data_IF_208579754575
#
_entry.id   IF_208579754575
#
_cell.length_a   1.000
_cell.length_b   1.000
_cell.length_c   1.000
_cell.angle_alpha   90.00
_cell.angle_beta   90.00
_cell.angle_gamma   90.00
#
_symmetry.space_group_name_H-M   'P 1'
#
loop_
_entity.id
_entity.type
_entity.pdbx_description
1 polymer ?
#
# COMPACT_ATOMS: atom_id res chain seq x y z
N UNK A 1 -21.17 -7.29 35.54
CA UNK A 1 -19.92 -7.68 36.47
C UNK A 1 -18.85 -7.82 35.40
N UNK A 2 -17.92 -6.76 35.05
CA UNK A 2 -16.57 -7.59 35.49
C UNK A 2 -16.21 -8.26 36.05
N UNK A 3 -15.06 -8.23 35.83
CA UNK A 3 -13.35 -9.26 35.48
C UNK A 3 -13.46 -10.64 35.09
N UNK A 4 -12.17 -10.64 34.16
CA UNK A 4 -11.11 -10.44 34.35
C UNK A 4 -10.51 -11.42 33.61
N UNK A 5 -9.31 -10.73 32.51
CA UNK A 5 -8.24 -11.39 31.79
C UNK A 5 -7.55 -10.44 31.62
N UNK A 6 -6.50 -9.32 32.32
CA UNK A 6 -5.45 -8.62 31.81
C UNK A 6 -4.21 -9.34 32.40
N UNK A 7 -3.01 -9.06 31.78
CA UNK A 7 -2.04 -8.71 32.08
C UNK A 7 -1.25 -10.03 31.53
N UNK A 8 -0.43 -10.35 30.80
CA UNK A 8 1.08 -9.89 31.09
C UNK A 8 1.47 -8.98 29.73
N UNK A 9 1.82 -7.97 29.24
CA UNK A 9 2.15 -7.06 28.84
C UNK A 9 3.99 -6.93 29.47
N UNK A 10 4.85 -7.85 28.86
CA UNK A 10 5.78 -7.62 29.82
C UNK A 10 7.04 -6.14 29.40
N UNK A 11 6.99 -5.12 30.37
CA UNK A 11 7.35 -4.30 29.70
C UNK A 11 9.14 -4.52 29.58
N UNK A 12 9.95 -4.76 28.68
CA UNK A 12 11.31 -4.50 28.61
C UNK A 12 11.14 -2.52 28.10
N UNK A 13 11.58 -2.48 29.07
CA UNK A 13 12.00 -0.89 28.88
C UNK A 13 13.57 -1.06 28.63
N UNK A 14 13.74 -1.09 27.51
CA UNK A 14 15.48 -0.73 27.12
C UNK A 14 15.03 1.10 27.82
N UNK A 15 16.02 0.77 28.25
CA UNK A 15 16.88 2.00 29.24
C UNK A 15 17.65 2.42 28.02
N UNK A 16 17.31 3.03 27.01
CA UNK A 16 18.44 4.31 26.51
C UNK A 16 18.39 5.06 27.28
N UNK A 17 20.52 4.79 27.17
CA UNK A 17 20.71 6.10 28.29
C UNK A 17 20.71 7.31 27.26
N UNK A 18 20.18 8.25 28.54
CA UNK A 18 20.14 9.65 27.96
C UNK A 18 21.68 9.95 27.71
N UNK A 19 21.92 9.44 26.66
CA UNK A 19 23.51 10.28 26.42
C UNK A 19 23.39 11.62 26.28
N UNK A 20 24.25 12.25 27.51
CA UNK A 20 24.83 13.49 27.46
C UNK A 20 25.17 13.97 26.40
N UNK A 21 24.84 14.80 25.60
CA UNK A 21 25.84 15.30 24.66
C UNK A 21 26.51 14.41 23.07
N UNK A 22 25.61 13.23 22.35
CA UNK A 22 26.24 13.24 21.36
C UNK A 22 25.74 13.94 20.37
N UNK A 23 26.81 15.01 19.67
CA UNK A 23 27.15 15.29 18.66
C UNK A 23 26.42 14.71 17.42
N UNK A 24 25.39 14.79 17.07
CA UNK A 24 24.69 14.44 16.03
C UNK A 24 25.69 14.85 14.79
N UNK A 25 25.87 13.69 13.47
CA UNK A 25 26.77 13.92 12.78
C UNK A 25 26.09 15.19 11.13
N UNK A 26 27.08 16.13 10.90
CA UNK A 26 26.69 17.27 10.45
C UNK A 26 25.61 16.63 8.95
N UNK A 27 24.35 17.08 8.96
CA UNK A 27 23.65 16.97 7.58
C UNK A 27 24.41 17.83 6.48
N UNK A 28 25.23 17.72 5.85
CA UNK A 28 25.23 18.45 4.34
C UNK A 28 24.16 18.38 3.38
N UNK A 29 23.96 19.56 2.48
CA UNK A 29 23.19 19.65 1.48
C UNK A 29 24.19 19.75 0.13
N UNK A 30 23.46 19.07 -1.05
CA UNK A 30 24.01 19.14 -2.21
C UNK A 30 22.46 20.05 -3.14
N UNK A 31 23.08 20.69 -4.04
CA UNK A 31 22.88 21.13 -5.63
C UNK A 31 23.06 20.60 -6.58
N UNK A 32 22.36 19.94 -7.26
CA UNK A 32 23.37 19.04 -8.18
C UNK A 32 22.69 18.76 -9.25
N UNK A 33 22.97 18.78 -10.70
CA UNK A 33 22.42 18.83 -11.71
C UNK A 33 22.22 17.17 -11.83
N UNK A 34 21.04 16.91 -12.06
CA UNK A 34 20.57 15.59 -12.24
C UNK A 34 19.84 14.97 -14.16
N UNK A 35 20.16 13.90 -14.58
CA UNK A 35 20.33 13.55 -16.21
C UNK A 35 18.59 13.65 -16.15
N UNK A 36 17.87 13.09 -15.50
CA UNK A 36 16.34 12.27 -16.06
C UNK A 36 15.36 13.40 -16.08
N UNK A 37 15.01 14.44 -15.05
CA UNK A 37 14.55 15.22 -15.03
C UNK A 37 15.09 16.66 -16.01
N UNK A 38 16.47 16.78 -15.55
CA UNK A 38 17.12 17.67 -16.40
C UNK A 38 17.55 18.76 -15.65
N UNK A 39 17.09 19.00 -14.35
CA UNK A 39 16.91 19.72 -13.42
C UNK A 39 18.50 19.86 -12.50
N UNK A 40 18.19 20.80 -11.31
CA UNK A 40 18.87 20.69 -10.28
C UNK A 40 18.18 19.66 -9.06
N UNK A 41 18.66 19.02 -8.41
CA UNK A 41 18.41 17.75 -7.50
C UNK A 41 18.61 18.71 -6.06
N UNK A 42 18.03 18.58 -5.35
CA UNK A 42 18.39 18.97 -3.65
C UNK A 42 18.21 17.42 -2.82
N UNK A 43 19.39 17.28 -2.60
CA UNK A 43 20.14 16.27 -1.04
C UNK A 43 20.42 16.88 -0.10
N UNK A 44 19.88 15.89 0.78
CA UNK A 44 20.45 15.91 2.22
C UNK A 44 21.27 14.55 2.50
N UNK A 45 22.94 14.61 2.72
CA UNK A 45 23.57 13.79 3.11
C UNK A 45 23.97 13.75 4.51
N UNK A 46 23.39 12.68 5.28
CA UNK A 46 24.16 12.75 6.57
C UNK A 46 25.48 11.39 6.94
N UNK A 47 26.04 11.20 8.06
CA UNK A 47 26.84 10.11 8.30
C UNK A 47 27.63 9.61 7.49
N UNK A 48 28.12 10.50 6.50
CA UNK A 48 29.20 9.61 5.29
C UNK A 48 29.97 9.13 6.10
N UNK A 49 30.34 7.53 5.47
CA UNK A 49 31.35 6.50 5.74
C UNK A 49 30.92 5.57 6.87
N UNK A 50 29.54 5.75 6.98
CA UNK A 50 28.51 4.38 7.95
C UNK A 50 28.05 3.90 6.29
N UNK A 51 27.71 2.40 6.76
CA UNK A 51 27.08 1.82 6.08
C UNK A 51 26.02 0.91 6.91
N UNK A 52 24.37 0.36 6.24
CA UNK A 52 24.29 0.64 5.26
C UNK A 52 23.48 1.94 5.13
N UNK A 53 23.60 2.50 3.44
CA UNK A 53 22.75 3.57 2.95
C UNK A 53 21.62 3.75 3.05
N UNK A 54 20.97 4.47 3.55
CA UNK A 54 19.65 4.44 4.18
C UNK A 54 18.92 5.57 2.94
N UNK A 55 18.33 5.21 1.73
CA UNK A 55 18.09 6.26 1.08
C UNK A 55 16.11 6.63 1.29
N UNK A 56 15.96 7.76 1.86
CA UNK A 56 14.65 8.42 2.47
C UNK A 56 14.05 9.00 1.25
N UNK A 57 12.72 9.20 0.75
CA UNK A 57 12.39 9.31 -0.26
C UNK A 57 10.77 9.73 0.18
N UNK A 58 10.41 10.98 0.16
CA UNK A 58 8.73 11.51 1.28
C UNK A 58 7.78 11.41 0.11
N UNK A 59 6.95 11.54 0.42
CA UNK A 59 5.47 11.75 -0.08
C UNK A 59 5.04 12.61 -1.16
N UNK A 60 3.77 13.58 -1.75
CA UNK A 60 3.03 14.31 -2.54
C UNK A 60 3.36 15.38 -1.80
N UNK A 61 4.16 16.48 -2.53
CA UNK A 61 3.67 18.06 -2.16
C UNK A 61 4.71 17.89 -0.87
N UNK A 62 5.90 17.42 -0.61
CA UNK A 62 6.05 17.15 0.71
C UNK A 62 7.92 17.45 0.21
N UNK A 63 8.99 17.61 1.60
CA UNK A 63 10.06 17.68 0.79
C UNK A 63 10.85 17.35 2.09
N UNK A 64 11.79 16.43 2.34
CA UNK A 64 12.61 15.68 2.48
C UNK A 64 13.03 15.98 3.81
N UNK A 65 13.54 17.85 4.28
CA UNK A 65 13.57 18.02 5.51
C UNK A 65 12.56 18.41 6.79
N UNK A 66 11.30 17.75 6.01
CA UNK A 66 9.81 17.67 7.02
C UNK A 66 9.80 16.61 7.15
N UNK A 67 9.55 15.48 6.17
CA UNK A 67 9.09 14.35 5.78
C UNK A 67 10.01 13.68 7.63
N UNK A 68 11.14 14.23 7.12
CA UNK A 68 12.17 13.05 8.18
C UNK A 68 12.83 13.84 9.13
N UNK A 69 12.17 15.00 9.36
CA UNK A 69 12.24 15.68 10.49
C UNK A 69 13.37 15.26 12.09
N UNK A 70 14.32 15.72 11.83
CA UNK A 70 14.93 14.79 13.45
C UNK A 70 15.35 13.11 13.08
N UNK A 71 15.04 12.18 12.18
CA UNK A 71 15.23 11.21 11.67
C UNK A 71 16.51 11.00 11.41
N UNK A 72 17.10 12.18 10.36
CA UNK A 72 17.81 12.11 9.62
C UNK A 72 18.91 12.09 10.58
N UNK A 73 19.17 12.87 11.51
CA UNK A 73 20.34 12.97 12.23
C UNK A 73 20.51 11.71 13.23
N UNK A 74 19.17 11.23 13.96
CA UNK A 74 19.47 10.12 14.14
C UNK A 74 19.99 8.87 13.71
N UNK A 75 19.49 8.60 12.51
CA UNK A 75 19.48 7.79 11.85
C UNK A 75 21.33 7.63 11.36
N UNK A 76 21.92 9.39 11.22
CA UNK A 76 22.99 9.15 10.85
C UNK A 76 23.83 8.72 11.57
N UNK A 77 24.10 8.73 12.70
CA UNK A 77 24.77 8.08 14.18
C UNK A 77 25.09 6.68 13.43
N UNK A 78 24.20 6.05 13.12
CA UNK A 78 24.30 4.14 12.79
C UNK A 78 24.71 4.12 11.16
N UNK A 79 23.98 5.39 10.61
CA UNK A 79 23.42 4.84 9.06
C UNK A 79 24.37 5.91 7.86
N UNK A 80 24.70 5.74 6.89
CA UNK A 80 24.71 6.84 5.80
C UNK A 80 23.17 6.94 5.23
N UNK A 81 22.71 8.08 5.48
CA UNK A 81 21.65 8.64 5.26
C UNK A 81 21.78 9.91 3.82
N UNK A 82 20.69 9.30 3.09
CA UNK A 82 20.24 10.53 1.52
C UNK A 82 19.09 10.43 1.85
N UNK A 83 19.28 11.47 2.32
CA UNK A 83 17.38 11.96 2.30
C UNK A 83 16.91 13.27 0.82
N UNK A 84 16.20 13.06 0.41
CA UNK A 84 16.33 13.85 -1.64
C UNK A 84 14.89 14.43 -1.32
N UNK A 85 14.61 15.57 -1.88
CA UNK A 85 14.04 16.08 -2.29
C UNK A 85 13.27 16.00 -3.82
N UNK A 86 12.48 14.80 -4.34
CA UNK A 86 12.20 14.25 -5.32
C UNK A 86 12.21 15.54 -6.37
N UNK A 87 12.64 15.50 -7.61
CA UNK A 87 12.30 16.00 -8.65
C UNK A 87 10.98 16.88 -8.98
N UNK A 88 10.98 18.38 -9.17
CA UNK A 88 9.70 18.81 -8.79
C UNK A 88 8.94 18.99 -7.78
N UNK A 89 9.41 19.33 -6.71
CA UNK A 89 9.22 19.25 -5.31
C UNK A 89 10.33 20.11 -4.42
N UNK A 90 9.97 20.16 -3.26
CA UNK A 90 11.12 20.86 -2.02
C UNK A 90 11.91 22.06 -2.47
N UNK A 91 13.21 21.45 -2.69
CA UNK A 91 14.63 22.80 -3.27
C UNK A 91 14.96 22.26 -4.79
N UNK A 92 14.29 20.63 -5.40
CA UNK A 92 14.36 20.24 -6.50
C UNK A 92 13.75 21.37 -7.37
N UNK A 93 14.13 21.44 -8.86
CA UNK A 93 13.84 22.11 -9.96
C UNK A 93 12.40 21.49 -10.04
N UNK A 94 11.42 22.56 -10.13
CA UNK A 94 10.15 22.50 -10.95
C UNK A 94 9.76 22.96 -12.18
N UNK A 95 10.10 21.54 -13.03
CA UNK A 95 10.00 21.83 -14.32
C UNK A 95 8.48 20.99 -14.46
N UNK A 96 8.18 21.45 -16.29
CA UNK A 96 6.89 20.42 -16.74
C UNK A 96 7.25 19.27 -16.94
N UNK A 97 7.33 17.87 -16.49
CA UNK A 97 8.00 16.92 -16.75
C UNK A 97 7.36 16.08 -16.72
N UNK A 98 7.14 14.57 -17.00
CA UNK A 98 6.55 13.47 -16.58
C UNK A 98 7.13 12.94 -15.69
N UNK A 99 6.41 13.39 -14.39
CA UNK A 99 6.99 12.93 -12.92
C UNK A 99 6.34 11.39 -12.72
N UNK A 100 6.45 10.68 -12.96
CA UNK A 100 5.55 8.85 -13.55
C UNK A 100 6.54 8.21 -12.34
N UNK A 101 6.19 7.24 -11.84
CA UNK A 101 7.36 6.19 -10.79
C UNK A 101 8.44 5.78 -11.53
N UNK A 102 8.00 5.65 -12.78
CA UNK A 102 9.07 4.93 -13.77
C UNK A 102 10.06 6.06 -13.87
N UNK A 103 9.69 7.30 -14.31
CA UNK A 103 11.25 8.09 -14.05
C UNK A 103 11.99 8.48 -12.93
N UNK A 104 11.16 8.43 -11.37
CA UNK A 104 11.25 8.74 -10.80
C UNK A 104 12.32 7.14 -10.18
N UNK A 105 12.35 6.27 -10.83
CA UNK A 105 12.74 4.51 -10.33
C UNK A 105 14.49 5.26 -10.95
N UNK A 106 14.33 6.02 -12.23
CA UNK A 106 15.77 6.34 -13.02
C UNK A 106 16.42 6.94 -12.22
N UNK A 107 15.84 8.16 -11.83
CA UNK A 107 16.22 9.04 -10.65
C UNK A 107 17.16 8.76 -9.48
N UNK A 108 16.32 7.86 -8.60
CA UNK A 108 16.84 6.98 -8.08
C UNK A 108 17.97 6.00 -8.06
N UNK A 109 17.80 5.43 -9.45
CA UNK A 109 19.32 4.86 -10.33
C UNK A 109 20.18 5.45 -10.14
N UNK A 110 20.27 6.47 -10.31
CA UNK A 110 21.44 7.96 -10.00
C UNK A 110 22.02 8.18 -9.19
N UNK A 111 20.66 8.39 -8.47
CA UNK A 111 21.68 8.75 -7.14
C UNK A 111 22.71 7.42 -6.44
N UNK A 112 22.12 6.34 -6.59
CA UNK A 112 22.95 5.14 -6.31
C UNK A 112 23.84 5.04 -6.98
N UNK A 113 23.74 5.37 -7.92
CA UNK A 113 25.18 5.36 -8.55
C UNK A 113 25.98 6.37 -8.20
N UNK A 114 25.90 7.23 -7.93
CA UNK A 114 26.13 8.32 -7.24
C UNK A 114 26.50 8.58 -5.68
N UNK A 115 25.90 7.94 -4.92
CA UNK A 115 26.41 8.41 -3.48
C UNK A 115 26.33 6.82 -2.69
N UNK A 116 25.89 6.17 -3.52
CA UNK A 116 26.41 4.59 -2.81
C UNK A 116 27.42 3.67 -3.06
N UNK A 117 27.92 3.02 -2.65
CA UNK A 117 29.09 1.96 -2.92
C UNK A 117 28.37 0.53 -3.26
N UNK A 118 27.28 0.27 -2.24
CA UNK A 118 26.46 -1.27 -2.28
C UNK A 118 24.86 -0.71 -2.25
N UNK A 119 23.94 -1.66 -2.62
CA UNK A 119 22.47 -1.58 -2.20
C UNK A 119 21.54 -0.85 -1.61
N UNK A 120 21.66 -0.05 -1.46
CA UNK A 120 20.74 0.59 -0.36
C UNK A 120 19.54 0.20 0.37
N UNK A 121 19.31 0.34 1.70
CA UNK A 121 18.28 0.58 2.45
C UNK A 121 17.00 1.33 1.73
N UNK A 122 16.12 1.11 0.99
CA UNK A 122 15.23 2.32 0.54
C UNK A 122 13.70 2.39 1.46
N UNK A 123 13.68 3.30 1.76
CA UNK A 123 12.46 3.85 2.14
C UNK A 123 11.60 5.06 1.53
N UNK A 124 10.45 4.74 1.67
CA UNK A 124 9.37 5.47 0.53
C UNK A 124 8.05 5.36 1.04
N UNK A 125 7.71 6.72 1.84
CA UNK A 125 6.44 7.04 2.11
C UNK A 125 5.46 7.76 1.16
N UNK A 126 4.04 7.73 0.85
CA UNK A 126 3.24 7.68 0.41
C UNK A 126 3.43 7.79 -1.30
N UNK A 127 3.53 9.13 -2.11
CA UNK A 127 3.97 9.08 -3.78
C UNK A 127 5.37 8.02 -3.34
N UNK A 128 6.48 8.52 -2.74
CA UNK A 128 7.73 8.06 -2.62
C UNK A 128 7.92 6.52 -2.26
N UNK A 129 6.91 6.13 -1.62
CA UNK A 129 6.28 4.55 -1.47
C UNK A 129 6.12 3.87 -2.71
N UNK A 130 5.19 4.35 -3.66
CA UNK A 130 4.89 4.08 -5.19
C UNK A 130 6.71 4.35 -5.55
N UNK A 131 7.31 5.26 -5.89
CA UNK A 131 8.18 5.54 -6.43
C UNK A 131 9.51 4.61 -6.18
N UNK A 132 8.83 3.88 -4.93
CA UNK A 132 10.32 2.49 -4.31
C UNK A 132 9.97 1.59 -4.64
N UNK A 133 8.58 1.09 -4.75
CA UNK A 133 8.08 -0.06 -5.27
C UNK A 133 8.56 -0.25 -6.69
N UNK A 134 8.37 0.69 -7.34
CA UNK A 134 8.87 0.55 -8.56
C UNK A 134 10.52 0.48 -8.95
N UNK A 135 10.79 1.29 -7.94
CA UNK A 135 12.47 1.45 -8.26
C UNK A 135 12.55 -0.32 -7.97
N UNK A 136 12.42 -0.82 -6.87
CA UNK A 136 12.44 -2.19 -5.99
C UNK A 136 12.31 -3.73 -7.53
N UNK A 137 11.49 -3.14 -8.18
CA UNK A 137 10.97 -3.99 -9.28
C UNK A 137 11.94 -3.35 -10.49
N UNK A 138 12.43 -2.67 -11.03
CA UNK A 138 13.55 -2.53 -12.04
C UNK A 138 14.72 -2.57 -11.68
N UNK A 139 15.15 -2.49 -10.57
CA UNK A 139 16.53 -2.21 -10.18
C UNK A 139 16.43 -3.57 -8.95
N UNK A 140 16.10 -4.85 -8.67
CA UNK A 140 16.31 -5.51 -7.50
C UNK A 140 17.50 -5.71 -6.84
N UNK A 141 18.55 -5.60 -7.79
CA UNK A 141 19.75 -5.52 -7.17
C UNK A 141 20.09 -4.75 -6.30
N UNK A 142 19.52 -3.53 -6.15
CA UNK A 142 20.25 -2.52 -5.69
C UNK A 142 19.43 -2.01 -4.47
N UNK A 143 17.95 -2.86 -4.22
CA UNK A 143 17.73 -2.41 -2.99
C UNK A 143 18.36 -4.19 -2.10
N UNK A 144 18.51 -3.51 -0.89
CA UNK A 144 19.19 -4.62 0.25
C UNK A 144 17.83 -4.50 0.93
N UNK A 145 16.75 -3.98 1.41
CA UNK A 145 15.73 -3.99 1.89
C UNK A 145 14.79 -2.52 1.56
N UNK A 146 13.33 -3.06 1.62
CA UNK A 146 12.63 -1.78 1.21
C UNK A 146 11.32 -2.07 2.74
N UNK A 147 11.10 -0.18 2.75
CA UNK A 147 10.27 0.05 3.29
C UNK A 147 9.28 1.20 3.14
N UNK A 148 7.82 0.16 2.98
CA UNK A 148 7.36 1.19 2.60
C UNK A 148 6.35 1.68 3.96
N UNK A 149 5.34 2.95 3.63
CA UNK A 149 5.10 3.62 4.70
C UNK A 149 4.04 4.20 4.05
N UNK A 150 2.88 3.83 4.15
CA UNK A 150 1.90 4.81 3.90
C UNK A 150 1.44 4.59 2.85
N UNK A 151 1.69 4.21 1.47
CA UNK A 151 1.96 3.69 -0.16
C UNK A 151 0.79 4.42 -0.34
N UNK A 152 0.86 5.08 -1.62
CA UNK A 152 -0.56 5.90 -2.64
C UNK A 152 -0.74 5.45 -3.60
N UNK A 153 -1.68 5.14 -4.84
CA UNK A 153 -1.67 4.95 -6.02
C UNK A 153 -1.90 3.20 -6.12
N UNK A 154 -1.90 2.51 -5.52
CA UNK A 154 -2.12 0.77 -5.54
C UNK A 154 -3.34 0.64 -6.28
N UNK A 155 -4.22 0.58 -5.03
CA UNK A 155 -5.60 0.03 -5.83
C UNK A 155 -6.00 1.56 -6.65
N UNK A 156 -6.88 0.62 -7.35
CA UNK A 156 -7.56 1.45 -8.83
C UNK A 156 -8.35 2.06 -8.46
N UNK A 157 -8.20 3.26 -9.27
CA UNK A 157 -8.59 4.80 -9.15
C UNK A 157 -10.03 4.38 -8.80
N UNK A 158 -11.23 4.31 -9.41
CA UNK A 158 -12.73 3.98 -9.22
C UNK A 158 -12.67 3.81 -7.14
N UNK A 159 -12.24 2.87 -6.55
CA UNK A 159 -11.87 2.72 -5.42
C UNK A 159 -12.33 3.54 -4.97
N UNK A 160 -10.98 4.38 -4.72
CA UNK A 160 -10.49 5.85 -4.18
C UNK A 160 -11.56 6.49 -4.04
N UNK A 161 -12.28 7.01 -5.29
CA UNK A 161 -13.42 7.71 -5.77
C UNK A 161 -14.62 7.16 -5.12
N UNK A 162 -15.03 6.04 -5.38
CA UNK A 162 -15.92 5.39 -4.19
C UNK A 162 -16.22 5.91 -2.74
N UNK A 163 -15.19 5.62 -2.14
CA UNK A 163 -14.73 5.78 -0.73
C UNK A 163 -14.43 7.02 -0.38
N UNK A 164 -14.55 7.68 -1.36
CA UNK A 164 -13.99 9.27 -0.63
C UNK A 164 -15.67 10.23 -0.80
N UNK A 165 -16.66 9.51 -1.91
CA UNK A 165 -17.93 10.29 -1.55
C UNK A 165 -19.05 9.51 -0.80
N UNK A 166 -18.30 8.44 -0.18
CA UNK A 166 -19.53 7.42 0.73
C UNK A 166 -20.02 8.90 2.10
N UNK A 167 -21.11 8.96 2.15
CA UNK A 167 -21.60 9.96 3.20
C UNK A 167 -21.00 9.08 4.88
N UNK A 168 -21.23 8.04 4.84
CA UNK A 168 -21.26 6.84 5.87
C UNK A 168 -19.73 7.26 6.71
N UNK A 169 -19.03 7.01 5.53
CA UNK A 169 -17.12 7.24 5.97
C UNK A 169 -17.02 8.37 6.25
N UNK A 170 -17.73 9.60 5.99
CA UNK A 170 -16.80 11.04 5.96
C UNK A 170 -17.65 11.34 7.90
N UNK A 171 -18.92 10.56 8.44
CA UNK A 171 -19.50 10.96 9.61
C UNK A 171 -18.76 10.40 10.91
N UNK A 172 -17.45 10.33 10.71
CA UNK A 172 -16.32 9.86 11.94
C UNK A 172 -15.48 10.94 12.75
N UNK A 173 -15.48 11.73 12.17
CA UNK A 173 -14.88 13.19 12.39
C UNK A 173 -15.31 13.77 13.50
N UNK A 174 -14.47 13.59 15.05
CA UNK A 174 -14.11 14.57 15.64
C UNK A 174 -13.37 15.80 15.00
N UNK A 175 -13.97 17.10 15.30
CA UNK A 175 -13.49 18.33 15.34
C UNK A 175 -12.19 18.76 16.01
N UNK A 176 -11.02 18.24 15.41
CA UNK A 176 -10.07 18.62 16.80
C UNK A 176 -9.07 19.96 15.60
N UNK A 177 -8.29 20.75 16.56
CA UNK A 177 -7.96 21.77 15.90
C UNK A 177 -7.02 21.83 15.18
N UNK A 178 -6.86 22.75 13.61
CA UNK A 178 -6.36 22.38 12.36
C UNK A 178 -4.65 23.02 12.67
N UNK A 179 -3.59 22.53 12.41
CA UNK A 179 -2.41 22.69 12.10
C UNK A 179 -1.90 21.76 11.12
N UNK A 180 -0.72 21.99 10.06
CA UNK A 180 -0.01 22.12 9.04
C UNK A 180 -0.42 20.48 7.87
N UNK A 181 -1.99 19.87 8.33
CA UNK A 181 -1.95 18.67 7.80
C UNK A 181 -3.02 18.54 6.49
N UNK A 182 -3.82 19.71 6.63
CA UNK A 182 -4.55 20.21 5.52
C UNK A 182 -4.24 19.78 4.04
N UNK A 183 -2.80 20.24 3.64
CA UNK A 183 -2.31 20.28 2.28
C UNK A 183 -2.30 19.20 1.77
N UNK A 184 -2.04 17.76 2.31
CA UNK A 184 -2.10 16.45 2.22
C UNK A 184 -3.63 15.63 1.43
N UNK A 185 -4.57 16.25 2.38
CA UNK A 185 -5.86 15.69 2.30
C UNK A 185 -6.58 16.64 1.11
N UNK A 186 -6.37 17.92 1.15
CA UNK A 186 -6.60 18.71 0.41
C UNK A 186 -6.40 18.61 -1.37
N UNK A 187 -5.32 18.10 -1.14
CA UNK A 187 -4.08 18.00 -2.64
C UNK A 187 -4.53 16.46 -3.29
N UNK A 188 -4.66 15.68 -2.65
CA UNK A 188 -5.18 14.30 -2.84
C UNK A 188 -6.65 13.78 -3.36
N UNK A 189 -7.29 14.80 -2.32
CA UNK A 189 -8.63 14.52 -2.38
C UNK A 189 -9.33 15.20 -3.88
N UNK A 190 -8.55 16.50 -4.13
CA UNK A 190 -9.06 17.47 -5.05
C UNK A 190 -8.76 17.02 -6.63
N UNK A 191 -7.00 16.27 -6.72
CA UNK A 191 -6.99 15.39 -7.47
C UNK A 191 -7.38 14.02 -8.00
N UNK A 192 -7.64 13.61 -7.18
CA UNK A 192 -8.41 12.15 -7.03
C UNK A 192 -10.27 12.10 -7.47
N UNK A 193 -10.65 13.43 -6.95
CA UNK A 193 -12.10 13.43 -6.96
C UNK A 193 -12.23 14.71 -8.53
N UNK A 194 -11.41 15.07 -9.42
CA UNK A 194 -11.42 15.52 -10.45
C UNK A 194 -11.15 14.76 -11.54
N UNK A 195 -10.57 13.61 -11.21
CA UNK A 195 -10.09 12.48 -12.13
C UNK A 195 -11.18 12.56 -12.87
N UNK A 196 -12.52 11.44 -12.35
CA UNK A 196 -13.28 11.04 -13.25
C UNK A 196 -14.19 12.20 -14.23
N UNK A 197 -13.83 13.28 -14.70
CA UNK A 197 -14.42 14.17 -15.62
C UNK A 197 -13.66 14.73 -16.55
N UNK A 198 -12.19 14.20 -16.92
CA UNK A 198 -11.48 14.70 -17.78
C UNK A 198 -11.91 13.90 -19.04
N UNK A 199 -12.29 14.43 -19.67
CA UNK A 199 -12.72 13.99 -21.32
C UNK A 199 -11.66 13.59 -22.36
N UNK A 200 -10.29 13.69 -21.86
CA UNK A 200 -9.03 13.37 -22.31
C UNK A 200 -8.46 11.76 -22.07
N UNK A 201 -7.91 10.97 -23.02
CA UNK A 201 -7.03 9.77 -22.24
C UNK A 201 -6.00 10.45 -21.50
N UNK A 202 -5.73 9.86 -19.89
CA UNK A 202 -4.53 10.29 -18.92
C UNK A 202 -3.46 9.76 -19.58
N UNK A 203 -2.97 9.30 -20.32
CA UNK A 203 -1.65 8.53 -20.65
C UNK A 203 -1.21 9.87 -22.09
N UNK A 204 -2.46 10.49 -22.92
CA UNK A 204 -1.91 11.46 -23.88
C UNK A 204 -1.43 12.60 -22.69
N UNK A 205 -2.65 12.87 -21.59
CA UNK A 205 -1.79 14.29 -21.15
C UNK A 205 -1.04 13.73 -20.33
N UNK A 206 -0.38 12.85 -20.14
CA UNK A 206 0.99 12.43 -19.27
C UNK A 206 1.83 12.69 -19.70
N UNK A 207 2.03 12.42 -21.32
CA UNK A 207 2.73 12.02 -22.92
C UNK A 207 3.31 13.31 -22.86
N UNK A 208 2.34 13.97 -23.89
CA UNK A 208 2.23 15.49 -24.12
C UNK A 208 2.61 16.70 -23.03
N UNK A 209 3.89 17.17 -23.25
CA UNK A 209 4.38 18.42 -22.41
C UNK A 209 2.98 20.17 -22.54
N UNK A 210 3.03 20.13 -23.57
CA UNK A 210 1.62 21.01 -23.88
C UNK A 210 0.47 20.71 -23.37
N UNK A 211 -0.23 19.49 -23.45
CA UNK A 211 -1.40 18.92 -22.48
C UNK A 211 -1.22 18.25 -21.28
N UNK A 212 0.31 18.48 -20.60
CA UNK A 212 0.87 18.93 -19.11
C UNK A 212 0.19 20.41 -18.66
N UNK A 213 0.77 21.07 -19.74
CA UNK A 213 0.18 22.51 -19.52
C UNK A 213 -0.80 22.79 -19.44
N UNK A 214 -1.53 22.85 -20.17
CA UNK A 214 -2.89 23.00 -20.25
C UNK A 214 -3.87 22.46 -19.29
N UNK A 215 -3.33 21.12 -18.99
CA UNK A 215 -4.76 20.39 -18.73
C UNK A 215 -4.75 20.30 -16.54
N UNK A 216 -2.79 20.22 -16.45
CA UNK A 216 -2.48 20.22 -15.20
C UNK A 216 -1.70 21.44 -14.54
N UNK A 217 -2.08 22.74 -15.40
CA UNK A 217 -1.07 23.59 -14.88
C UNK A 217 0.37 23.67 -14.94
N UNK A 218 0.93 22.21 -16.08
CA UNK A 218 2.27 22.20 -15.93
C UNK A 218 2.88 21.94 -13.76
N UNK A 219 1.79 21.72 -13.36
CA UNK A 219 2.35 21.43 -11.98
C UNK A 219 2.88 20.55 -11.63
N UNK A 220 4.06 20.18 -11.33
CA UNK A 220 4.82 18.64 -10.93
C UNK A 220 3.52 18.00 -9.85
N UNK A 221 3.20 18.50 -8.87
CA UNK A 221 1.88 18.05 -7.47
C UNK A 221 1.22 16.90 -8.48
N UNK A 222 0.51 17.66 -9.51
CA UNK A 222 -1.01 17.57 -10.23
C UNK A 222 -0.40 16.00 -11.07
N UNK A 223 1.02 16.45 -11.89
CA UNK A 223 1.32 15.66 -12.64
C UNK A 223 1.59 13.98 -12.18
N UNK A 224 2.71 13.97 -10.89
CA UNK A 224 3.00 13.27 -10.04
C UNK A 224 1.78 12.44 -9.65
N UNK A 225 0.94 13.27 -9.11
CA UNK A 225 -0.04 12.38 -8.64
C UNK A 225 -0.75 11.89 -9.30
N UNK A 226 -1.27 12.23 -10.83
CA UNK A 226 -1.92 11.65 -12.19
C UNK A 226 -1.10 10.25 -12.58
N UNK A 227 0.30 10.54 -12.52
CA UNK A 227 0.89 9.46 -13.17
C UNK A 227 1.16 8.30 -12.13
N UNK A 228 1.01 8.87 -10.59
CA UNK A 228 1.29 7.65 -9.72
C UNK A 228 -0.05 6.81 -9.73
N UNK A 229 -1.23 7.45 -10.17
CA UNK A 229 -2.65 6.22 -9.37
C UNK A 229 -2.71 5.85 -11.30
N UNK A 230 -2.26 6.26 -12.29
CA UNK A 230 -2.41 5.37 -13.41
C UNK A 230 -1.40 4.52 -13.31
N UNK A 231 -0.53 4.19 -12.90
CA UNK A 231 0.44 3.46 -12.76
C UNK A 231 0.01 2.18 -12.63
N UNK A 232 -0.03 0.72 -13.57
CA UNK A 232 -0.28 -0.42 -12.67
C UNK A 232 0.53 -1.19 -12.11
N UNK A 233 0.88 -0.99 -11.13
CA UNK A 233 1.36 -2.07 -10.12
C UNK A 233 1.22 -3.87 -10.20
N UNK A 234 0.47 -4.14 -11.51
CA UNK A 234 0.34 -5.40 -11.00
C UNK A 234 1.69 -6.54 -11.24
N UNK A 235 2.35 -5.99 -12.79
CA UNK A 235 3.62 -6.87 -13.02
C UNK A 235 4.71 -6.30 -11.58
N UNK A 236 5.33 -5.27 -11.51
CA UNK A 236 6.49 -4.88 -10.97
C UNK A 236 5.96 -5.42 -9.35
N UNK A 237 4.56 -5.21 -8.29
CA UNK A 237 4.92 -6.06 -7.21
C UNK A 237 4.96 -7.67 -7.14
N UNK A 238 5.13 -8.37 -8.59
CA UNK A 238 5.45 -10.01 -8.48
C UNK A 238 6.99 -9.88 -9.20
N UNK A 239 7.43 -8.88 -8.80
CA UNK A 239 9.19 -8.92 -9.60
C UNK A 239 9.89 -8.54 -8.24
N UNK A 240 9.47 -7.99 -7.32
CA UNK A 240 10.29 -7.55 -5.99
C UNK A 240 10.53 -8.67 -4.92
N UNK A 241 11.64 -8.68 -5.17
CA UNK A 241 13.05 -9.69 -4.25
C UNK A 241 13.50 -9.60 -2.59
N UNK A 242 13.14 -7.82 -2.92
CA UNK A 242 13.79 -7.21 -1.48
C UNK A 242 13.04 -7.65 -0.69
N UNK A 243 13.37 -7.91 0.91
CA UNK A 243 12.86 -7.71 1.73
C UNK A 243 12.23 -6.57 2.21
N UNK A 244 10.75 -6.60 2.52
CA UNK A 244 9.97 -5.37 2.37
C UNK A 244 9.28 -5.24 4.10
N UNK A 245 9.48 -4.60 4.47
CA UNK A 245 8.52 -4.26 5.63
C UNK A 245 7.64 -3.35 5.24
N UNK A 246 6.05 -3.26 5.75
CA UNK A 246 5.10 -2.43 5.23
C UNK A 246 5.16 -1.79 6.93
N UNK A 247 4.76 -0.20 7.25
CA UNK A 247 4.15 0.75 8.08
C UNK A 247 3.32 1.47 7.93
N UNK A 248 2.06 1.00 8.25
CA UNK A 248 0.48 2.39 8.21
C UNK A 248 -0.16 2.31 9.27
N UNK A 249 -0.37 3.72 9.11
CA UNK A 249 -1.07 4.14 10.25
C UNK A 249 -2.31 3.62 9.79
N UNK A 250 -3.12 2.89 11.58
CA UNK A 250 -4.46 2.36 11.43
C UNK A 250 -5.57 3.37 11.26
N UNK A 251 -5.55 4.79 11.23
CA UNK A 251 -6.24 5.61 10.84
C UNK A 251 -6.19 6.35 9.19
N UNK A 252 -5.25 5.78 8.91
CA UNK A 252 -5.36 6.54 7.52
C UNK A 252 -6.36 6.32 6.38
N UNK A 253 -6.76 7.87 6.29
CA UNK A 253 -8.17 8.02 4.94
C UNK A 253 -7.31 8.45 3.76
N UNK A 254 -5.76 8.95 3.75
CA UNK A 254 -5.65 9.16 2.39
C UNK A 254 -5.13 7.96 1.39
N UNK A 255 -4.74 6.73 2.46
CA UNK A 255 -4.21 5.79 1.64
C UNK A 255 -4.84 4.58 2.39
N UNK A 256 -6.44 3.55 2.39
CA UNK A 256 -6.27 3.27 3.43
C UNK A 256 -5.55 1.72 3.60
N UNK A 257 -5.59 1.18 4.73
CA UNK A 257 -4.87 -0.09 5.60
C UNK A 257 -4.96 -0.87 4.14
N UNK A 258 -6.12 -1.35 3.86
CA UNK A 258 -6.07 -2.51 3.28
C UNK A 258 -4.91 -2.62 1.62
N UNK A 259 -4.32 -1.39 1.77
CA UNK A 259 -3.24 -1.19 0.99
C UNK A 259 -2.37 -2.10 1.19
N UNK A 260 -2.21 -1.65 2.59
CA UNK A 260 -0.57 -2.32 3.26
C UNK A 260 -1.44 -3.93 3.72
N UNK A 261 -2.25 -4.53 3.65
CA UNK A 261 -2.77 -5.94 3.71
C UNK A 261 -2.71 -6.66 2.75
N UNK A 262 -2.71 -5.37 1.63
CA UNK A 262 -2.46 -6.29 -0.56
C UNK A 262 -0.80 -6.40 -0.54
N UNK A 263 -0.57 -5.38 0.01
CA UNK A 263 0.72 -5.40 0.07
C UNK A 263 1.75 -6.51 0.28
N UNK A 264 1.30 -6.52 1.53
CA UNK A 264 1.46 -7.65 2.30
C UNK A 264 1.38 -9.23 1.83
N UNK A 265 0.46 -9.70 1.15
CA UNK A 265 -0.18 -10.56 0.85
C UNK A 265 0.52 -11.09 -0.75
N UNK A 266 1.04 -9.72 -1.62
CA UNK A 266 1.89 -10.27 -2.64
C UNK A 266 3.26 -10.27 -2.74
N UNK A 267 3.76 -9.58 -2.16
CA UNK A 267 5.52 -9.65 -1.83
C UNK A 267 5.78 -10.85 -1.00
N UNK A 268 6.73 -11.44 -1.28
CA UNK A 268 7.15 -12.74 -1.26
C UNK A 268 7.82 -12.35 0.03
N UNK A 269 8.38 -11.67 1.00
CA UNK A 269 9.05 -11.49 2.02
C UNK A 269 8.47 -10.39 2.62
N UNK A 270 7.15 -10.23 3.23
CA UNK A 270 7.04 -8.79 3.31
C UNK A 270 6.04 -9.02 4.65
N UNK A 271 6.38 -7.90 5.86
CA UNK A 271 5.56 -8.06 7.03
C UNK A 271 4.75 -6.19 7.33
N UNK A 272 3.80 -6.56 7.50
CA UNK A 272 2.68 -5.31 7.84
C UNK A 272 3.09 -5.33 9.48
N UNK A 273 3.38 -3.99 9.53
CA UNK A 273 3.71 -2.82 11.10
C UNK A 273 2.44 -1.80 11.07
N UNK A 274 1.48 -2.33 11.62
CA UNK A 274 0.30 -1.18 11.78
C UNK A 274 0.55 -0.05 12.85
N UNK A 275 0.34 1.10 12.94
CA UNK A 275 0.98 1.63 13.96
C UNK A 275 -0.73 2.63 14.36
N UNK A 276 -0.90 2.15 15.81
CA UNK A 276 -2.43 2.62 15.85
C UNK A 276 -2.59 3.91 16.87
N UNK A 277 -3.68 4.67 15.94
CA UNK A 277 -3.75 6.14 16.36
C UNK A 277 -3.11 7.13 15.19
N UNK A 278 -2.61 6.38 14.20
CA UNK A 278 -1.88 7.53 13.37
C UNK A 278 -2.56 7.09 11.64
N UNK A 279 -2.57 8.21 11.34
CA UNK A 279 -3.03 8.56 10.08
C UNK A 279 -2.19 8.34 8.70
N UNK A 280 -1.96 9.35 7.69
CA UNK A 280 -1.13 8.99 7.07
C UNK A 280 0.22 9.12 6.80
N UNK A 281 0.43 9.96 8.22
CA UNK A 281 1.85 10.60 8.58
C UNK A 281 2.11 10.25 9.87
N UNK A 282 2.48 8.40 10.15
CA UNK A 282 2.66 8.01 11.36
C UNK A 282 3.84 8.60 11.93
N UNK A 283 5.08 8.94 11.32
CA UNK A 283 5.88 9.45 11.74
C UNK A 283 6.02 10.79 12.18
N UNK A 284 5.05 11.57 11.82
CA UNK A 284 4.56 13.10 12.53
C UNK A 284 3.40 12.62 13.93
N UNK A 285 2.29 11.79 13.35
CA UNK A 285 1.73 11.89 14.40
C UNK A 285 1.96 10.85 15.95
N UNK A 286 2.28 10.11 15.63
CA UNK A 286 2.64 8.79 16.46
C UNK A 286 4.40 8.42 16.59
N UNK A 287 5.33 9.49 16.35
CA UNK A 287 6.69 9.53 16.36
C UNK A 287 7.12 8.38 17.42
N UNK A 288 7.12 8.32 18.60
CA UNK A 288 7.22 6.89 19.28
C UNK A 288 7.30 5.88 18.75
N UNK A 289 6.06 5.68 18.23
CA UNK A 289 5.73 4.28 17.59
C UNK A 289 6.42 4.23 16.61
N UNK A 290 6.37 5.14 15.63
CA UNK A 290 6.89 4.92 14.48
C UNK A 290 8.75 4.66 14.46
N UNK A 291 9.40 5.23 15.59
CA UNK A 291 10.96 5.31 15.67
C UNK A 291 11.33 4.14 16.45
N UNK A 292 10.00 3.67 16.98
CA UNK A 292 10.34 2.20 17.49
C UNK A 292 10.11 0.59 16.47
N UNK A 293 9.56 1.26 15.55
CA UNK A 293 8.41 0.53 14.73
C UNK A 293 9.88 0.79 13.33
N UNK A 294 10.45 1.60 13.27
CA UNK A 294 11.55 2.09 12.35
C UNK A 294 13.08 1.25 12.60
N UNK A 295 13.35 1.34 13.79
CA UNK A 295 14.38 0.65 14.52
C UNK A 295 14.23 -0.89 14.30
N UNK A 296 13.03 -1.40 14.73
CA UNK A 296 12.92 -2.36 14.28
C UNK A 296 13.23 -2.99 12.91
N UNK A 297 12.49 -2.59 11.62
CA UNK A 297 12.83 -2.95 10.35
C UNK A 297 13.98 -2.82 9.89
N UNK A 298 14.46 -1.81 10.34
CA UNK A 298 16.04 -1.66 9.86
C UNK A 298 17.38 -3.02 9.78
N UNK A 299 16.50 -3.88 11.22
CA UNK A 299 17.64 -4.67 11.78
C UNK A 299 17.05 -6.22 11.80
N UNK A 300 15.80 -6.40 11.55
CA UNK A 300 14.88 -7.68 11.54
C UNK A 300 14.95 -7.98 10.03
N UNK A 301 14.58 -9.46 9.78
CA UNK A 301 13.85 -9.64 8.38
C UNK A 301 12.25 -9.92 8.49
N UNK A 302 12.25 -9.86 7.47
CA UNK A 302 10.73 -9.44 7.48
C UNK A 302 9.98 -11.03 7.96
N UNK A 303 9.46 -11.57 8.81
CA UNK A 303 8.41 -12.98 8.84
C UNK A 303 8.26 -13.79 7.66
N UNK A 304 8.08 -14.16 7.34
CA UNK A 304 7.11 -15.34 6.73
C UNK A 304 5.45 -15.20 7.17
N UNK A 305 4.45 -15.02 6.63
CA UNK A 305 3.12 -15.26 7.11
C UNK A 305 3.10 -16.87 7.36
N UNK A 306 3.04 -17.11 8.53
CA UNK A 306 2.74 -18.56 8.51
C UNK A 306 1.40 -18.88 8.69
N UNK A 307 1.05 -20.21 7.58
CA UNK A 307 -0.38 -20.56 7.59
C UNK A 307 -0.99 -20.68 9.55
N UNK A 308 -2.18 -20.60 9.64
CA UNK A 308 -2.11 -21.06 11.19
C UNK A 308 -2.55 -22.77 10.89
N UNK A 309 -1.80 -23.00 12.15
CA UNK A 309 -1.90 -24.91 12.29
C UNK A 309 -2.77 -25.24 13.01
N UNK A 310 -3.10 -26.55 12.68
CA UNK A 310 -4.22 -27.00 13.66
C UNK A 310 -5.27 -28.07 12.36
N UNK A 311 -6.25 -28.65 13.18
CA UNK A 311 -7.13 -29.36 12.13
C UNK A 311 -8.60 -28.49 11.80
N UNK A 312 -8.69 -28.47 10.48
CA UNK A 312 -9.85 -27.57 9.27
C UNK A 312 -10.94 -28.16 9.89
N UNK A 313 -11.89 -28.60 10.80
CA UNK A 313 -12.76 -29.71 11.59
C UNK A 313 -13.94 -29.06 11.81
N UNK A 314 -14.11 -27.66 11.72
CA UNK A 314 -15.00 -26.76 12.09
C UNK A 314 -15.69 -26.03 11.01
N UNK A 315 -16.89 -25.95 11.38
CA UNK A 315 -17.65 -25.11 10.42
C UNK A 315 -17.93 -23.38 11.05
N UNK A 316 -17.87 -22.91 10.55
CA UNK A 316 -18.42 -21.09 11.01
C UNK A 316 -19.66 -20.68 10.25
N UNK A 317 -20.51 -20.09 11.52
CA UNK A 317 -22.00 -19.68 10.55
C UNK A 317 -22.15 -18.52 11.06
N UNK A 318 -22.75 -17.63 10.25
CA UNK A 318 -23.43 -16.80 10.81
C UNK A 318 -24.52 -16.40 10.00
N UNK A 319 -25.77 -16.03 10.83
CA UNK A 319 -27.25 -16.56 10.25
C UNK A 319 -27.96 -14.90 10.88
N UNK A 320 -28.34 -13.91 10.65
CA UNK A 320 -29.09 -12.91 11.18
C UNK A 320 -28.34 -12.18 11.94
N UNK A 321 -27.04 -12.11 12.44
CA UNK A 321 -26.29 -11.74 12.81
C UNK A 321 -25.52 -10.33 12.12
N UNK A 322 -24.73 -9.22 13.50
CA UNK A 322 -24.17 -8.13 13.01
C UNK A 322 -22.67 -8.27 13.52
N UNK A 323 -21.80 -7.91 13.06
CA UNK A 323 -20.48 -7.42 13.57
C UNK A 323 -19.44 -8.74 13.92
N UNK A 324 -19.72 -9.94 13.54
CA UNK A 324 -19.31 -11.01 13.88
C UNK A 324 -17.57 -10.89 13.10
N UNK A 325 -16.80 -11.54 13.86
CA UNK A 325 -15.31 -11.77 13.20
C UNK A 325 -15.12 -13.17 13.33
N UNK A 326 -14.86 -13.85 12.19
CA UNK A 326 -14.00 -15.13 11.70
C UNK A 326 -12.59 -14.92 11.73
N UNK A 327 -11.91 -16.17 12.03
CA UNK A 327 -10.24 -15.94 12.08
C UNK A 327 -10.00 -17.53 12.07
N UNK A 328 -8.80 -17.98 11.39
CA UNK A 328 -8.08 -19.33 11.76
C UNK A 328 -8.56 -20.37 10.89
N UNK A 329 -8.42 -21.28 11.00
CA UNK A 329 -9.05 -22.66 10.14
C UNK A 329 -10.67 -23.24 10.50
N UNK A 330 -10.95 -23.14 9.65
CA UNK A 330 -12.16 -23.61 8.98
C UNK A 330 -12.43 -24.95 7.81
N UNK A 331 -12.89 -25.93 8.03
CA UNK A 331 -13.69 -26.75 7.35
C UNK A 331 -14.63 -25.80 5.78
N UNK A 332 -15.49 -25.15 6.43
CA UNK A 332 -16.52 -24.37 5.49
C UNK A 332 -16.42 -23.13 6.66
N UNK A 333 -16.84 -22.22 6.05
CA UNK A 333 -17.91 -21.13 6.47
C UNK A 333 -19.06 -20.25 5.53
N UNK A 334 -20.07 -20.28 6.28
CA UNK A 334 -21.38 -20.00 5.85
C UNK A 334 -22.03 -18.68 6.94
N UNK A 335 -22.03 -17.96 5.41
CA UNK A 335 -22.76 -16.26 6.04
C UNK A 335 -24.05 -15.88 5.06
N UNK A 336 -24.88 -15.91 5.85
CA UNK A 336 -26.25 -15.80 5.12
C UNK A 336 -26.85 -14.43 6.05
N UNK A 337 -27.16 -13.25 5.69
CA UNK A 337 -28.05 -12.73 6.16
C UNK A 337 -27.77 -11.48 7.15
N UNK A 338 -25.96 -11.53 6.74
CA UNK A 338 -25.23 -10.80 8.20
C UNK A 338 -24.59 -10.18 7.54
N UNK A 339 -24.90 -8.55 8.51
CA UNK A 339 -23.81 -7.32 8.28
C UNK A 339 -22.52 -7.44 9.29
N UNK A 340 -21.66 -6.42 8.82
CA UNK A 340 -19.87 -6.21 9.05
C UNK A 340 -19.43 -7.40 9.39
N UNK A 341 -19.86 -8.46 8.13
CA UNK A 341 -18.93 -9.80 9.14
C UNK A 341 -17.32 -9.86 8.71
N UNK A 342 -16.26 -10.54 9.56
CA UNK A 342 -14.92 -9.66 9.03
C UNK A 342 -14.53 -11.09 9.04
N UNK A 343 -14.03 -11.57 7.95
CA UNK A 343 -12.98 -12.54 8.15
C UNK A 343 -11.53 -12.35 8.11
N UNK A 344 -10.88 -12.78 8.92
CA UNK A 344 -9.40 -12.09 8.98
C UNK A 344 -8.18 -13.12 9.60
N UNK A 345 -7.54 -13.09 8.23
CA UNK A 345 -6.42 -14.51 8.03
C UNK A 345 -7.12 -15.94 8.23
N UNK A 346 -8.00 -16.00 7.37
CA UNK A 346 -9.40 -16.99 7.56
C UNK A 346 -8.59 -18.01 6.52
N UNK A 347 -8.27 -19.57 6.82
CA UNK A 347 -7.61 -20.47 6.18
C UNK A 347 -9.18 -21.74 6.01
N UNK A 348 -10.25 -21.66 4.78
CA UNK A 348 -11.30 -22.44 5.00
C UNK A 348 -11.18 -23.41 3.77
N UNK A 349 -11.65 -24.98 3.02
CA UNK A 349 -11.94 -25.16 2.51
C UNK A 349 -13.15 -24.88 1.22
N UNK A 350 -14.13 -24.13 1.98
CA UNK A 350 -15.03 -23.26 1.23
C UNK A 350 -15.81 -22.44 2.26
N UNK A 351 -16.08 -21.02 1.71
CA UNK A 351 -17.04 -19.79 2.20
C UNK A 351 -18.21 -19.72 1.09
N UNK A 352 -19.55 -19.51 1.70
CA UNK A 352 -20.64 -19.10 0.92
C UNK A 352 -20.39 -17.99 1.56
N UNK A 353 -21.01 -16.76 1.41
CA UNK A 353 -21.88 -15.66 1.69
C UNK A 353 -22.91 -15.35 1.07
N UNK A 354 -24.09 -15.23 1.22
CA UNK A 354 -25.37 -14.99 0.98
C UNK A 354 -26.20 -14.01 1.79
N UNK A 355 -26.59 -12.82 0.92
CA UNK A 355 -27.64 -11.52 1.64
C UNK A 355 -26.94 -10.87 2.37
N UNK A 356 -25.63 -10.45 2.56
CA UNK A 356 -24.31 -10.35 3.52
C UNK A 356 -23.19 -9.11 3.29
N UNK A 357 -23.12 -8.49 4.23
CA UNK A 357 -21.93 -7.46 3.82
C UNK A 357 -20.39 -7.64 4.74
N UNK A 358 -19.77 -8.64 3.44
CA UNK A 358 -18.32 -9.06 4.58
C UNK A 358 -17.29 -8.00 3.74
N UNK A 359 -16.05 -8.22 5.01
CA UNK A 359 -14.78 -7.79 4.29
C UNK A 359 -13.82 -9.08 4.87
N UNK A 360 -13.25 -9.37 4.15
CA UNK A 360 -12.04 -10.41 4.15
C UNK A 360 -10.69 -9.48 3.71
N UNK A 361 -9.82 -9.72 5.12
CA UNK A 361 -8.58 -8.87 5.29
C UNK A 361 -7.64 -10.41 5.39
N UNK A 362 -6.99 -10.83 4.28
CA UNK A 362 -6.46 -11.85 3.93
C UNK A 362 -6.63 -13.15 4.43
N UNK A 363 -6.86 -13.73 3.27
CA UNK A 363 -6.41 -15.20 3.57
C UNK A 363 -6.88 -16.34 2.58
N UNK A 364 -6.92 -17.47 2.83
CA UNK A 364 -6.74 -18.61 2.00
C UNK A 364 -7.84 -19.66 1.96
N UNK A 365 -8.43 -19.86 0.75
CA UNK A 365 -9.68 -20.71 0.81
C UNK A 365 -9.40 -21.77 -0.61
N UNK A 366 -9.32 -22.78 -0.15
CA UNK A 366 -8.97 -24.37 -1.17
C UNK A 366 -9.43 -25.12 -0.82
N UNK A 367 -10.16 -25.66 -1.59
CA UNK A 367 -11.04 -26.84 -1.70
C UNK A 367 -11.16 -27.34 -3.00
N UNK A 368 -12.18 -28.76 -3.49
CA UNK A 368 -12.64 -28.73 -4.57
C UNK A 368 -14.01 -28.08 -5.06
N UNK A 369 -13.97 -28.25 -6.39
CA UNK A 369 -15.51 -27.71 -6.69
C UNK A 369 -15.55 -25.78 -6.48
N UNK A 370 -16.60 -25.42 -6.33
CA UNK A 370 -16.63 -23.92 -6.60
C UNK A 370 -16.45 -23.50 -4.91
N UNK A 371 -15.53 -22.72 -4.30
CA UNK A 371 -14.82 -22.45 -2.87
C UNK A 371 -15.05 -21.64 -2.40
N UNK A 372 -15.29 -20.18 -3.43
CA UNK A 372 -15.92 -19.31 -3.05
C UNK A 372 -17.28 -18.69 -3.89
N UNK A 373 -18.10 -18.94 -3.06
CA UNK A 373 -19.60 -18.90 -3.75
C UNK A 373 -20.14 -17.04 -2.78
N UNK A 374 -20.16 -16.38 -3.68
CA UNK A 374 -21.16 -14.90 -3.17
C UNK A 374 -22.53 -14.58 -4.05
N UNK A 375 -23.59 -14.46 -3.05
CA UNK A 375 -24.82 -14.19 -3.76
C UNK A 375 -25.42 -12.78 -3.41
N UNK A 376 -26.33 -12.14 -3.62
CA UNK A 376 -26.73 -11.10 -3.30
C UNK A 376 -25.82 -10.21 -2.20
N UNK A 377 -24.85 -9.99 -2.41
CA UNK A 377 -23.71 -9.65 -1.83
C UNK A 377 -22.93 -8.35 -1.96
N UNK A 378 -22.29 -7.82 -0.41
CA UNK A 378 -21.64 -7.36 -0.81
C UNK A 378 -20.37 -7.66 -0.55
N UNK A 379 -19.00 -7.96 -1.00
CA UNK A 379 -17.74 -8.11 -0.45
C UNK A 379 -16.69 -7.15 -0.61
N UNK A 380 -16.19 -6.72 0.54
CA UNK A 380 -14.61 -6.07 0.34
C UNK A 380 -13.53 -6.90 0.67
N UNK A 381 -12.32 -7.45 -0.62
CA UNK A 381 -11.21 -8.02 -0.39
C UNK A 381 -9.99 -8.16 -0.18
N UNK A 382 -9.08 -8.01 0.35
CA UNK A 382 -7.78 -7.75 0.79
C UNK A 382 -7.20 -8.76 1.14
N UNK A 383 -5.59 -9.41 0.05
CA UNK A 383 -4.69 -10.04 -0.19
C UNK A 383 -5.20 -11.90 0.33
N UNK A 384 -6.38 -11.78 -0.45
CA UNK A 384 -7.06 -13.09 -0.72
C UNK A 384 -6.49 -14.47 -1.62
N UNK A 385 -5.80 -15.48 -1.39
CA UNK A 385 -5.31 -16.14 -2.34
C UNK A 385 -7.00 -17.37 -2.34
N UNK A 386 -7.18 -17.94 -3.40
CA UNK A 386 -8.85 -18.74 -3.47
C UNK A 386 -8.26 -19.74 -4.57
N UNK A 387 -8.57 -20.99 -4.44
CA UNK A 387 -7.98 -22.43 -5.24
C UNK A 387 -9.16 -23.03 -5.31
N UNK A 388 -9.70 -23.75 -6.32
CA UNK A 388 -10.31 -24.66 -6.91
C UNK A 388 -10.73 -25.10 -7.91
N UNK A 389 -11.74 -25.67 -8.35
CA UNK A 389 -12.10 -26.18 -9.49
C UNK A 389 -12.53 -24.74 -10.40
N UNK A 390 -13.70 -24.28 -9.57
CA UNK A 390 -14.32 -22.73 -9.82
C UNK A 390 -13.70 -22.38 -8.69
N UNK A 391 -12.65 -21.16 -8.97
CA UNK A 391 -12.57 -19.85 -7.45
C UNK A 391 -13.26 -19.50 -7.21
N UNK A 392 -13.88 -18.69 -8.04
CA UNK A 392 -15.21 -17.65 -7.45
C UNK A 392 -16.38 -17.16 -8.39
N UNK A 393 -17.58 -18.11 -7.47
CA UNK A 393 -18.96 -18.12 -8.25
C UNK A 393 -19.64 -16.83 -7.84
N UNK A 394 -20.18 -15.49 -8.66
CA UNK A 394 -21.01 -14.42 -7.89
C UNK A 394 -22.18 -14.49 -8.45
N UNK A 395 -23.26 -14.30 -7.64
CA UNK A 395 -24.77 -13.65 -8.41
C UNK A 395 -25.00 -12.67 -7.62
N UNK A 396 -25.75 -11.88 -8.92
CA UNK A 396 -26.11 -10.44 -8.48
C UNK A 396 -25.66 -9.77 -7.25
N UNK A 397 -24.57 -9.52 -7.10
CA UNK A 397 -22.99 -9.30 -6.11
C UNK A 397 -22.10 -8.08 -6.63
N UNK A 398 -21.63 -7.47 -5.42
CA UNK A 398 -20.57 -6.45 -5.96
C UNK A 398 -19.77 -6.96 -5.14
N UNK A 399 -18.33 -6.74 -5.43
CA UNK A 399 -17.22 -7.35 -4.96
C UNK A 399 -16.35 -6.15 -5.29
N UNK A 400 -15.44 -6.38 -4.76
CA UNK A 400 -14.28 -5.04 -4.97
C UNK A 400 -13.17 -5.79 -4.28
N UNK A 401 -11.90 -6.27 -5.03
CA UNK A 401 -11.15 -7.68 -4.74
C UNK A 401 -9.91 -6.55 -4.76
N UNK A 402 -8.56 -6.77 -3.99
CA UNK A 402 -7.43 -5.95 -3.70
C UNK A 402 -6.63 -7.38 -3.41
N UNK A 403 -5.11 -7.45 -4.26
CA UNK A 403 -4.51 -8.20 -4.43
C UNK A 403 -4.85 -9.88 -3.94
N UNK A 404 -5.91 -10.07 -4.87
CA UNK A 404 -7.02 -11.46 -4.93
C UNK A 404 -5.95 -11.95 -6.07
N UNK A 405 -5.97 -13.78 -5.87
CA UNK A 405 -5.22 -14.68 -6.55
C UNK A 405 -6.77 -15.53 -6.46
N UNK A 406 -6.57 -15.82 -8.06
CA UNK A 406 -8.14 -16.48 -8.02
C UNK A 406 -7.52 -17.90 -8.93
N UNK A 407 -7.34 -19.14 -8.43
CA UNK A 407 -7.05 -20.01 -9.03
C UNK A 407 -8.09 -20.85 -9.47
N UNK A 408 -8.36 -20.64 -10.78
CA UNK A 408 -9.97 -22.05 -10.98
C UNK A 408 -9.11 -23.24 -11.63
N UNK A 409 -8.97 -24.46 -11.69
CA UNK A 409 -8.06 -25.67 -12.51
C UNK A 409 -9.32 -25.41 -13.61
N UNK A 410 -10.70 -25.01 -13.63
CA UNK A 410 -11.54 -24.80 -15.04
C UNK A 410 -11.79 -23.28 -15.19
N UNK A 411 -12.41 -22.99 -14.42
CA UNK A 411 -12.83 -21.01 -13.93
C UNK A 411 -12.14 -20.71 -12.94
N UNK A 412 -11.50 -19.52 -13.45
CA UNK A 412 -11.11 -18.19 -12.26
C UNK A 412 -12.08 -17.67 -11.80
N UNK A 413 -13.13 -16.90 -12.38
CA UNK A 413 -14.42 -16.39 -12.33
C UNK A 413 -15.37 -16.32 -13.15
N UNK A 414 -16.25 -17.18 -12.31
CA UNK A 414 -18.12 -17.30 -13.22
C UNK A 414 -18.96 -16.24 -12.47
N UNK A 415 -19.39 -14.68 -13.18
CA UNK A 415 -19.78 -13.92 -12.71
C UNK A 415 -21.49 -13.78 -13.44
N UNK A 416 -22.17 -13.48 -13.09
CA UNK A 416 -23.50 -12.93 -14.04
C UNK A 416 -23.56 -11.93 -14.33
N UNK A 417 -24.47 -11.01 -14.97
CA UNK A 417 -23.90 -9.59 -15.89
C UNK A 417 -24.63 -8.84 -14.90
N UNK A 418 -25.65 -9.19 -13.86
CA UNK A 418 -25.99 -8.37 -12.58
C UNK A 418 -25.22 -7.83 -11.99
N UNK A 419 -23.68 -8.95 -11.52
CA UNK A 419 -22.53 -8.45 -10.80
C UNK A 419 -21.71 -7.61 -11.14
N UNK A 420 -20.49 -6.71 -10.02
CA UNK A 420 -19.87 -5.95 -10.81
C UNK A 420 -18.71 -6.16 -9.85
N UNK A 421 -17.37 -6.54 -10.60
CA UNK A 421 -16.62 -7.46 -9.93
C UNK A 421 -15.58 -6.17 -10.03
N UNK A 422 -14.69 -5.28 -9.14
CA UNK A 422 -13.44 -4.09 -9.39
C UNK A 422 -12.31 -4.95 -8.52
N UNK A 423 -11.40 -5.34 -9.50
CA UNK A 423 -10.02 -5.68 -8.97
C UNK A 423 -9.20 -4.67 -9.02
N UNK A 424 -8.14 -4.83 -7.93
CA UNK A 424 -7.21 -4.04 -7.82
C UNK A 424 -5.98 -4.83 -7.74
N UNK A 425 -5.21 -5.16 -8.99
CA UNK A 425 -3.30 -5.46 -8.62
C UNK A 425 -3.65 -7.01 -8.36
N UNK A 426 -4.74 -7.56 -9.15
CA UNK A 426 -4.98 -9.44 -8.97
C UNK A 426 -4.77 -9.97 -10.15
N UNK A 427 -5.07 -10.98 -9.84
CA UNK A 427 -4.58 -12.55 -10.89
C UNK A 427 -5.87 -13.70 -11.13
N UNK A 428 -5.87 -13.89 -12.24
CA UNK A 428 -6.98 -15.06 -12.61
C UNK A 428 -6.15 -15.65 -12.92
N UNK A 429 -6.48 -16.75 -13.36
CA UNK A 429 -6.04 -18.02 -12.97
C UNK A 429 -6.55 -19.20 -13.80
N UNK A 430 -6.92 -19.52 -14.82
CA UNK A 430 -8.09 -20.65 -14.87
C UNK A 430 -6.87 -21.76 -16.52
N UNK A 431 -7.77 -22.84 -17.05
CA UNK A 431 -7.49 -23.69 -18.11
C UNK A 431 -7.52 -22.32 -19.15
N UNK A 432 -7.65 -21.35 -19.07
CA UNK A 432 -7.38 -20.77 -20.69
C UNK A 432 -6.21 -19.83 -20.30
N UNK A 433 -5.27 -20.10 -19.50
CA UNK A 433 -4.02 -19.47 -18.83
C UNK A 433 -4.14 -18.23 -17.63
N UNK A 434 -2.99 -17.61 -17.54
CA UNK A 434 -3.05 -16.43 -16.33
C UNK A 434 -3.22 -15.02 -16.62
N UNK A 435 -4.04 -14.23 -16.42
CA UNK A 435 -4.20 -12.82 -16.26
C UNK A 435 -4.16 -11.68 -15.12
N UNK A 436 -3.07 -10.57 -15.20
CA UNK A 436 -3.20 -9.90 -14.52
C UNK A 436 -4.74 -8.74 -14.71
N UNK A 437 -5.06 -8.72 -13.43
CA UNK A 437 -6.68 -7.38 -13.51
C UNK A 437 -6.07 -6.44 -12.74
N UNK A 438 -6.58 -5.12 -13.07
CA UNK A 438 -6.42 -3.47 -12.13
C UNK A 438 -7.68 -3.25 -13.35
N UNK A 439 -8.59 -3.18 -12.74
CA UNK A 439 -9.76 -2.69 -13.38
C UNK A 439 -11.38 -3.36 -13.33
N UNK A 440 -12.08 -3.15 -14.43
CA UNK A 440 -13.76 -4.21 -14.11
C UNK A 440 -13.31 -5.54 -14.57
N UNK A 441 -13.90 -6.26 -13.98
CA UNK A 441 -13.91 -7.47 -14.99
C UNK A 441 -15.33 -7.64 -15.79
N UNK A 442 -15.29 -7.82 -16.71
CA UNK A 442 -16.20 -7.95 -17.71
C UNK A 442 -16.85 -9.50 -17.79
N UNK A 443 -17.82 -9.98 -17.13
CA UNK A 443 -18.10 -11.53 -18.06
C UNK A 443 -17.70 -11.45 -19.37
N UNK A 444 -17.39 -12.83 -19.59
CA UNK A 444 -17.60 -13.17 -21.25
C UNK A 444 -18.85 -13.39 -21.51
N UNK A 445 -19.32 -12.59 -23.31
CA UNK A 445 -20.63 -12.71 -23.88
C UNK A 445 -20.87 -14.63 -23.85
N UNK A 446 -21.89 -14.64 -23.08
CA UNK A 446 -21.94 -16.13 -24.05
C UNK A 446 -22.71 -16.30 -25.25
N UNK A 447 -21.49 -17.35 -25.82
CA UNK A 447 -21.21 -17.77 -27.23
C UNK A 447 -22.91 -17.78 -27.99
#
# INVERSE_FOLDING_TARGET
MRLLRLKILLLLLCCWPLAAGAQHPPVREYLVAEPIFGGQAFILEAGRGNSPTLLLVHGLGDQASSTWAGLIEELAVDYHVLAVDLPGFGRSDKLNRLYSPKEYAAYLRWLVDRFSAEPVVLLGHSLGGGVALRFAADYPRQVQRLVLIDVAGILHRKIITRDMLDPNLRGRLPQLPAKPLERIDEWVGNLITSLPRLPMDVEQILASETLRARVLAGDPGRIAGLALVHEDFSRALRTIEAPTFIIWGEEDQVTPLRTGLLLEALLPRASLLVIPGAGHVPMAQQPGLFRAALGRVLVENPAPRVPPTGPADRIGTCQNEQGLTFSGRYERLEIADCDEVRLVGVYANGVTIRGSRVTIEQGVIQGEGTVLRVVDSVVLASGLWVEGDTALAVTSSRLDLAGVELIGRETAVQADETSTLLFSVSQLTSSRGRKLIHGNFIPPKPD
#
